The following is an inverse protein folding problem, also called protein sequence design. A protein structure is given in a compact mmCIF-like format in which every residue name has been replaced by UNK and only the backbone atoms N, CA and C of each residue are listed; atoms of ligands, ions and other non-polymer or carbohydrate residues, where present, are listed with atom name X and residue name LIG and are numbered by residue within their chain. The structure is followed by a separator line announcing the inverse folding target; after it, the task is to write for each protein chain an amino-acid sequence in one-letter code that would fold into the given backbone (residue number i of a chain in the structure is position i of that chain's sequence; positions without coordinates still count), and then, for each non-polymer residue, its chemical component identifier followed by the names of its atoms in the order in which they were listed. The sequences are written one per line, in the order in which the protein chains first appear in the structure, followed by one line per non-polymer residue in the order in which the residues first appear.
data_IF_146207791566
#
_entry.id   IF_146207791566
#
_cell.length_a   1.000
_cell.length_b   1.000
_cell.length_c   1.000
_cell.angle_alpha   90.00
_cell.angle_beta   90.00
_cell.angle_gamma   90.00
#
_symmetry.space_group_name_H-M   'P 1'
#
loop_
_entity.id
_entity.type
_entity.pdbx_description
1 polymer ?
#
# COMPACT_ATOMS: atom_id res chain seq x y z
N UNK A 1 -4.38 21.41 -13.92
CA UNK A 1 -3.48 20.14 -14.23
C UNK A 1 -2.53 19.70 -13.08
N UNK A 2 -1.97 20.40 -12.21
CA UNK A 2 -1.09 20.29 -11.03
C UNK A 2 -2.09 19.22 -10.22
N UNK A 3 -3.32 19.88 -9.71
CA UNK A 3 -3.98 18.93 -8.26
C UNK A 3 -3.99 17.41 -8.84
N UNK A 4 -4.11 17.02 -10.41
CA UNK A 4 -4.80 16.10 -11.21
C UNK A 4 -3.33 15.04 -11.06
N UNK A 5 -2.57 15.45 -11.59
CA UNK A 5 -1.14 14.95 -11.40
C UNK A 5 -0.86 14.60 -9.96
N UNK A 6 -0.70 15.80 -8.98
CA UNK A 6 -0.27 15.35 -7.62
C UNK A 6 -1.21 14.18 -7.09
N UNK A 7 -2.49 14.22 -7.17
CA UNK A 7 -2.99 13.07 -6.44
C UNK A 7 -2.90 11.88 -7.02
N UNK A 8 -3.00 11.63 -8.61
CA UNK A 8 -2.50 10.16 -8.67
C UNK A 8 -0.90 9.90 -8.14
N UNK A 9 -0.09 10.47 -7.97
CA UNK A 9 1.09 9.97 -7.99
C UNK A 9 0.98 9.64 -6.40
N UNK A 10 0.88 10.69 -5.48
CA UNK A 10 -0.02 9.88 -4.15
C UNK A 10 -0.51 8.75 -3.99
N UNK A 11 -1.54 8.46 -4.41
CA UNK A 11 -2.46 7.69 -4.60
C UNK A 11 -1.96 6.13 -4.92
N UNK A 12 -0.97 6.23 -6.19
CA UNK A 12 -0.09 5.36 -6.27
C UNK A 12 1.00 4.93 -5.46
N UNK A 13 1.18 5.98 -4.92
CA UNK A 13 2.53 5.93 -3.82
C UNK A 13 1.86 5.49 -2.64
N UNK A 14 0.37 5.73 -2.32
CA UNK A 14 0.02 4.80 -1.23
C UNK A 14 -0.51 3.73 -1.36
N UNK A 15 -0.56 3.10 -2.63
CA UNK A 15 -0.49 1.56 -3.44
C UNK A 15 0.66 0.71 -2.83
N UNK A 16 1.97 1.74 -3.16
CA UNK A 16 2.94 0.80 -3.21
C UNK A 16 3.36 0.71 -1.64
N UNK A 17 3.53 1.51 -1.01
CA UNK A 17 3.05 1.14 0.55
C UNK A 17 2.32 0.20 0.63
N UNK A 18 1.07 0.27 0.77
CA UNK A 18 0.15 -0.85 0.95
C UNK A 18 1.00 -2.20 0.37
N UNK A 19 1.25 -2.21 -0.68
CA UNK A 19 1.49 -3.73 -1.39
C UNK A 19 3.08 -3.87 -0.32
N UNK A 20 3.89 -3.31 -0.27
CA UNK A 20 4.92 -3.37 0.49
C UNK A 20 4.61 -3.92 2.03
N UNK A 21 4.20 -3.16 2.73
CA UNK A 21 3.32 -3.52 3.91
C UNK A 21 2.72 -5.18 3.76
N UNK A 22 1.80 -5.28 2.80
CA UNK A 22 1.32 -6.64 2.81
C UNK A 22 2.21 -7.41 2.76
N UNK A 23 3.15 -7.09 1.93
CA UNK A 23 4.25 -8.42 1.07
C UNK A 23 4.77 -8.87 2.74
N UNK A 24 5.30 -8.11 3.88
CA UNK A 24 5.25 -8.11 5.08
C UNK A 24 4.83 -9.48 6.05
N UNK A 25 3.37 -8.49 5.54
CA UNK A 25 2.23 -9.44 6.38
C UNK A 25 2.41 -11.06 6.42
N UNK A 26 2.45 -11.09 4.62
CA UNK A 26 2.05 -12.56 3.62
C UNK A 26 3.53 -13.18 4.39
N UNK A 27 4.87 -12.39 3.60
CA UNK A 27 5.80 -13.39 4.61
C UNK A 27 5.76 -13.78 6.13
N UNK A 28 5.31 -12.53 6.56
CA UNK A 28 5.38 -13.39 8.47
C UNK A 28 4.42 -14.68 8.64
N UNK A 29 3.34 -14.44 7.92
CA UNK A 29 2.32 -15.42 7.90
C UNK A 29 3.40 -17.06 7.42
N UNK A 30 3.56 -17.02 6.50
CA UNK A 30 4.58 -17.98 5.34
C UNK A 30 5.66 -18.43 6.68
N UNK A 31 6.43 -17.42 6.81
CA UNK A 31 7.94 -17.83 8.36
C UNK A 31 6.99 -18.74 9.75
N UNK A 32 5.71 -18.30 10.20
CA UNK A 32 5.50 -18.69 11.05
C UNK A 32 4.42 -19.81 10.70
N UNK A 33 4.61 -20.40 10.03
CA UNK A 33 3.41 -21.33 9.40
C UNK A 33 3.71 -22.85 10.60
N UNK A 34 4.65 -22.92 10.56
CA UNK A 34 4.29 -24.34 12.08
C UNK A 34 4.73 -23.64 13.31
N UNK A 35 4.64 -22.27 13.42
CA UNK A 35 4.51 -21.85 15.37
C UNK A 35 3.28 -22.29 15.11
N UNK A 36 3.03 -22.74 16.63
CA UNK A 36 1.92 -23.25 17.58
C UNK A 36 1.08 -21.80 17.68
N UNK A 37 -0.17 -22.18 17.75
CA UNK A 37 -1.17 -20.79 17.90
C UNK A 37 -1.20 -20.20 16.93
N UNK A 38 -0.21 -19.90 16.09
CA UNK A 38 -0.07 -18.73 15.19
C UNK A 38 -1.38 -18.25 14.58
N UNK A 39 -2.03 -17.14 14.29
CA UNK A 39 -3.56 -16.97 13.56
C UNK A 39 -2.52 -15.84 12.49
N UNK A 40 -2.65 -16.54 11.04
CA UNK A 40 -2.47 -15.53 9.75
C UNK A 40 -3.10 -14.06 9.95
N UNK A 41 -1.94 -13.39 9.47
CA UNK A 41 -3.03 -11.53 9.49
C UNK A 41 -3.34 -10.76 7.80
N UNK A 42 -4.20 -10.40 8.11
CA UNK A 42 -4.63 -10.05 6.51
C UNK A 42 -4.93 -8.59 6.28
N UNK A 43 -4.02 -7.98 5.88
CA UNK A 43 -4.18 -6.68 5.52
C UNK A 43 -5.13 -6.30 4.35
N UNK A 44 -5.84 -5.56 4.79
CA UNK A 44 -6.80 -5.14 3.94
C UNK A 44 -7.15 -3.70 3.25
N UNK A 45 -7.08 -3.09 1.86
CA UNK A 45 -7.05 -1.74 1.49
C UNK A 45 -7.73 -0.52 1.92
N UNK A 46 -9.87 -1.41 1.72
CA UNK A 46 -11.01 -1.17 1.42
C UNK A 46 -11.04 0.49 2.12
N UNK A 47 -10.37 0.82 3.70
CA UNK A 47 -10.77 2.10 4.01
C UNK A 47 -9.44 3.30 3.90
N UNK A 48 -8.49 2.47 3.82
CA UNK A 48 -6.99 3.34 3.10
C UNK A 48 -6.98 4.14 2.18
N UNK A 49 -7.91 3.56 1.08
CA UNK A 49 -8.45 4.22 -0.43
C UNK A 49 -9.43 5.08 -0.33
N UNK A 50 -10.28 4.92 0.64
CA UNK A 50 -11.41 5.68 0.77
C UNK A 50 -11.12 7.09 1.59
N UNK A 51 -9.55 6.90 2.43
CA UNK A 51 -9.80 8.25 3.46
C UNK A 51 -8.71 9.16 2.04
N UNK A 52 -8.23 8.63 1.05
CA UNK A 52 -7.37 9.41 -0.06
C UNK A 52 -8.22 10.14 -1.03
N UNK A 53 -9.09 9.00 -1.31
CA UNK A 53 -10.75 9.70 -2.16
C UNK A 53 -11.27 11.08 -1.60
N UNK A 54 -11.99 10.70 -0.45
CA UNK A 54 -12.84 11.50 -0.10
C UNK A 54 -12.28 12.29 0.39
N UNK A 55 -11.07 12.68 1.23
CA UNK A 55 -10.82 13.72 1.76
C UNK A 55 -9.56 15.20 0.78
N UNK A 56 -10.43 14.57 -0.56
CA UNK A 56 -9.80 15.84 -1.43
C UNK A 56 -8.51 16.69 -1.83
N UNK A 57 -7.95 16.37 -0.70
CA UNK A 57 -6.46 16.51 -0.65
C UNK A 57 -5.91 16.14 0.58
N UNK A 58 -4.08 15.69 -0.05
CA UNK A 58 -3.90 14.92 0.93
C UNK A 58 -4.11 14.66 2.83
N UNK A 59 -3.45 13.52 3.28
CA UNK A 59 -3.89 13.38 5.22
C UNK A 59 -3.43 14.71 5.64
N UNK A 60 -3.98 15.68 5.71
CA UNK A 60 -3.83 17.09 6.31
C UNK A 60 -4.18 16.30 7.93
N UNK A 61 -3.60 15.21 8.80
CA UNK A 61 -3.58 14.62 10.22
C UNK A 61 -2.95 15.97 10.64
N UNK A 62 -3.80 16.98 11.57
CA UNK A 62 -2.93 17.50 12.32
C UNK A 62 -2.36 17.13 13.83
N UNK A 63 -0.87 16.11 13.59
CA UNK A 63 -0.18 15.74 14.35
C UNK A 63 -0.16 16.62 15.10
N UNK A 64 -0.98 16.30 16.57
CA UNK A 64 -0.83 17.39 18.04
C UNK A 64 0.37 16.42 18.75
N UNK A 65 0.56 15.57 18.69
CA UNK A 65 1.98 14.71 19.57
C UNK A 65 2.75 14.00 18.71
N UNK A 66 4.35 14.41 18.81
CA UNK A 66 5.12 13.73 18.09
C UNK A 66 5.23 12.48 18.39
N UNK A 67 4.54 11.73 19.05
CA UNK A 67 4.28 9.89 19.38
C UNK A 67 3.30 9.81 18.41
N UNK A 68 2.72 10.33 17.73
CA UNK A 68 1.82 9.46 16.61
C UNK A 68 2.32 9.53 15.54
N UNK A 69 3.40 10.24 15.35
CA UNK A 69 4.45 10.39 14.21
C UNK A 69 4.74 8.62 13.60
N UNK A 70 4.78 7.51 14.83
CA UNK A 70 5.18 6.27 14.28
C UNK A 70 3.47 6.08 13.50
N UNK A 71 2.46 6.16 13.22
CA UNK A 71 1.54 5.79 12.51
C UNK A 71 1.31 6.72 11.74
N UNK A 72 2.58 6.99 10.62
CA UNK A 72 2.09 7.64 9.43
C UNK A 72 2.17 6.82 8.18
N UNK A 73 1.45 5.94 8.52
CA UNK A 73 0.63 5.31 7.18
C UNK A 73 -1.05 5.86 6.50
N UNK A 74 -0.97 6.51 5.83
CA UNK A 74 -2.29 7.06 5.24
C UNK A 74 -2.99 6.05 4.15
N UNK A 75 -1.63 4.66 4.55
CA UNK A 75 -1.91 3.70 3.23
C UNK A 75 -2.07 2.26 4.70
N UNK A 76 -2.32 2.77 6.00
CA UNK A 76 -2.21 1.98 6.72
C UNK A 76 -3.75 1.24 6.47
N UNK A 77 -4.07 -0.15 5.59
CA UNK A 77 -5.22 -0.84 5.50
C UNK A 77 -5.21 -1.53 6.84
N UNK A 78 -6.86 -1.85 7.53
CA UNK A 78 -7.10 -2.84 8.46
C UNK A 78 -6.25 -4.27 8.29
N UNK A 79 -5.63 -4.65 10.11
CA UNK A 79 -4.90 -5.81 9.97
C UNK A 79 -6.07 -6.69 10.55
N UNK A 80 -6.74 -7.28 10.27
CA UNK A 80 -7.62 -8.27 10.43
C UNK A 80 -6.20 -9.87 10.94
N UNK A 81 -7.21 -10.13 11.60
CA UNK A 81 -6.34 -11.85 12.27
C UNK A 81 -7.65 -13.13 11.76
N UNK A 82 -6.85 -13.15 11.26
CA UNK A 82 -7.69 -15.51 10.73
C UNK A 82 -7.91 -16.03 11.70
N UNK A 83 -9.04 -16.54 11.86
CA UNK A 83 -9.46 -17.91 12.90
C UNK A 83 -9.29 -19.60 12.07
N UNK A 84 -8.87 -19.19 11.50
CA UNK A 84 -8.13 -20.47 10.82
C UNK A 84 -6.54 -20.51 11.13
N UNK A 85 -5.81 -21.36 10.72
CA UNK A 85 -4.67 -22.13 10.61
C UNK A 85 -3.66 -21.36 8.98
N UNK A 86 -2.30 -21.17 8.91
CA UNK A 86 -1.64 -20.51 7.79
C UNK A 86 -2.17 -21.70 6.85
N UNK A 87 -2.41 -21.51 6.00
CA UNK A 87 -2.73 -22.32 4.66
C UNK A 87 -1.75 -21.70 3.82
N UNK A 88 0.05 -22.82 3.19
CA UNK A 88 0.70 -22.49 2.62
C UNK A 88 0.49 -22.18 1.07
N UNK A 89 -0.53 -22.53 0.59
CA UNK A 89 -0.79 -22.50 -1.02
C UNK A 89 -1.61 -21.31 -0.84
N UNK A 90 -2.87 -20.85 -0.45
CA UNK A 90 -3.16 -19.42 0.02
C UNK A 90 -2.17 -18.69 0.24
N UNK A 91 -1.83 -18.55 0.63
CA UNK A 91 -0.28 -17.35 1.32
C UNK A 91 1.06 -17.20 -0.06
N UNK A 92 0.52 -17.94 -0.55
CA UNK A 92 1.65 -18.29 -1.68
C UNK A 92 1.33 -17.70 -3.42
N UNK A 93 -0.39 -17.99 -2.86
CA UNK A 93 -1.07 -17.31 -4.28
C UNK A 93 -1.30 -15.59 -3.35
N UNK A 94 -1.45 -15.53 -2.73
CA UNK A 94 -1.46 -13.98 -1.83
C UNK A 94 0.06 -13.16 -2.49
N UNK A 95 1.05 -13.64 -2.34
CA UNK A 95 2.28 -13.00 -2.43
C UNK A 95 2.18 -12.99 -3.52
N UNK A 96 1.94 -13.98 -4.92
CA UNK A 96 2.30 -13.96 -6.09
C UNK A 96 1.72 -12.43 -6.84
N UNK A 97 -0.05 -12.31 -6.06
CA UNK A 97 -0.94 -11.91 -6.55
C UNK A 97 -0.39 -10.09 -6.23
N UNK A 98 0.26 -9.94 -4.91
CA UNK A 98 0.48 -8.95 -4.18
C UNK A 98 1.41 -8.43 -5.29
N UNK A 99 2.89 -9.34 -5.15
CA UNK A 99 4.26 -9.11 -6.13
C UNK A 99 3.38 -8.57 -7.81
N UNK A 100 2.54 -9.04 -7.95
CA UNK A 100 2.16 -8.70 -9.65
C UNK A 100 1.72 -6.80 -9.52
N UNK A 101 0.50 -6.92 -8.91
CA UNK A 101 -0.10 -5.91 -8.19
C UNK A 101 0.99 -4.64 -7.65
N UNK A 102 2.33 -4.73 -7.12
CA UNK A 102 3.02 -4.10 -6.59
C UNK A 102 4.02 -3.96 -8.22
N UNK A 103 4.25 -4.50 -8.77
CA UNK A 103 4.97 -4.52 -10.06
C UNK A 103 4.66 -3.58 -10.72
N UNK A 104 3.27 -3.84 -11.13
CA UNK A 104 2.24 -2.85 -11.99
C UNK A 104 2.02 -1.45 -11.54
N UNK A 105 2.14 -1.07 -10.22
CA UNK A 105 1.82 0.17 -9.72
C UNK A 105 3.46 1.02 -10.04
N UNK A 106 4.05 0.32 -9.96
CA UNK A 106 5.83 0.73 -10.17
C UNK A 106 6.01 1.09 -11.46
N UNK A 107 5.09 0.52 -12.72
CA UNK A 107 5.14 0.49 -14.06
C UNK A 107 4.62 1.58 -14.34
N UNK A 108 3.08 1.82 -13.50
CA UNK A 108 2.38 3.05 -13.86
C UNK A 108 3.21 4.09 -13.14
N UNK A 109 3.18 4.02 -12.03
CA UNK A 109 4.12 5.36 -11.86
C UNK A 109 5.47 5.66 -12.58
N UNK A 110 6.21 4.59 -12.85
CA UNK A 110 7.55 5.10 -14.24
C UNK A 110 7.08 5.85 -15.23
N UNK A 111 6.05 5.34 -15.92
CA UNK A 111 5.06 5.93 -17.04
C UNK A 111 4.70 7.68 -16.64
N UNK A 112 4.00 7.69 -15.60
CA UNK A 112 3.35 8.89 -14.98
C UNK A 112 5.22 9.74 -15.02
N UNK A 113 6.03 9.89 -14.58
CA UNK A 113 7.46 10.43 -14.74
C UNK A 113 7.94 10.19 -15.87
N UNK A 114 7.83 9.38 -16.67
CA UNK A 114 8.37 9.73 -18.08
C UNK A 114 7.69 10.54 -18.52
N UNK A 115 6.29 10.80 -18.49
CA UNK A 115 5.53 12.00 -19.12
C UNK A 115 5.38 13.30 -18.57
N UNK A 116 5.95 13.41 -17.64
CA UNK A 116 5.97 14.90 -17.00
C UNK A 116 7.35 15.11 -17.28
N UNK A 117 8.64 14.31 -17.22
CA UNK A 117 9.72 14.50 -18.08
C UNK A 117 9.68 14.64 -19.75
N UNK A 118 8.86 14.60 -20.61
CA UNK A 118 8.85 14.70 -21.71
C UNK A 118 8.11 15.95 -22.10
N UNK A 119 7.07 16.39 -21.20
CA UNK A 119 6.60 17.85 -21.24
C UNK A 119 7.48 19.02 -20.94
N UNK A 120 8.07 18.69 -19.48
CA UNK A 120 9.66 19.66 -19.39
C UNK A 120 10.15 19.98 -20.21
N UNK A 121 10.48 19.09 -20.98
CA UNK A 121 11.67 18.73 -22.10
C UNK A 121 10.75 19.64 -23.27
N UNK A 122 10.25 19.55 -24.08
CA UNK A 122 9.06 20.40 -24.58
C UNK A 122 8.60 21.96 -24.52
N UNK A 123 8.94 22.16 -23.24
CA UNK A 123 8.79 23.17 -22.52
C UNK A 123 9.80 24.35 -22.94
N UNK A 124 11.03 23.77 -22.72
CA UNK A 124 12.35 24.51 -23.68
C UNK A 124 12.41 24.55 -25.01
#
# INVERSE_FOLDING_TARGET
MDALFGKTIDMLSAMLDFRSERHKIISSNITNLDTPDYLPKELTFREALRGVVDSGGGPSMTVTDKRHLSERSAAEGEVTVSGDKVDIDDQMAKMAENQLMYNFSVDLMARKFRGLNAVLKEAK
#
